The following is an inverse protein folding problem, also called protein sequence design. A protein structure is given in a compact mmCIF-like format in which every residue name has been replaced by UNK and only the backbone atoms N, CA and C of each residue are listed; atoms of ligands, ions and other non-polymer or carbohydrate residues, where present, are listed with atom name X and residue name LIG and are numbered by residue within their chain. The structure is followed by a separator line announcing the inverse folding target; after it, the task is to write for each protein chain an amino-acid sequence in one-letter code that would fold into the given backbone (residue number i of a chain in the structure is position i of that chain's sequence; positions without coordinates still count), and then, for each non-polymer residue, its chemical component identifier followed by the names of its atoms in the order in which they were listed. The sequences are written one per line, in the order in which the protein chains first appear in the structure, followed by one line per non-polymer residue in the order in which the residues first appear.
data_IF_116699158183
#
_entry.id   IF_116699158183
#
_cell.length_a   1.000
_cell.length_b   1.000
_cell.length_c   1.000
_cell.angle_alpha   90.00
_cell.angle_beta   90.00
_cell.angle_gamma   90.00
#
_symmetry.space_group_name_H-M   'P 1'
#
loop_
_entity.id
_entity.type
_entity.pdbx_description
1 polymer ?
#
# COMPACT_ATOMS: atom_id res chain seq x y z
N UNK A 1 12.13 -19.31 40.40
CA UNK A 1 10.25 -18.77 40.01
C UNK A 1 10.01 -18.08 39.09
N UNK A 2 10.10 -18.72 38.24
CA UNK A 2 9.65 -18.09 36.82
C UNK A 2 8.37 -17.20 36.70
N UNK A 3 8.14 -16.03 36.88
CA UNK A 3 7.46 -14.93 37.00
C UNK A 3 6.58 -15.45 35.58
N UNK A 4 5.46 -15.90 35.15
CA UNK A 4 4.95 -16.28 34.04
C UNK A 4 4.19 -14.56 33.72
N UNK A 5 4.95 -13.93 33.03
CA UNK A 5 4.58 -12.53 32.21
C UNK A 5 3.17 -12.99 31.36
N UNK A 6 2.13 -12.01 31.63
CA UNK A 6 1.22 -11.85 31.50
C UNK A 6 1.33 -11.70 29.99
N UNK A 7 1.17 -12.64 28.99
CA UNK A 7 0.80 -12.91 27.48
C UNK A 7 -0.03 -12.05 27.21
N UNK A 8 0.39 -10.52 26.58
CA UNK A 8 -0.45 -9.82 26.34
C UNK A 8 -1.50 -10.37 25.19
N UNK A 9 -2.84 -10.42 25.92
CA UNK A 9 -4.15 -10.97 24.78
C UNK A 9 -3.77 -9.83 23.23
N UNK A 10 -3.21 -10.93 22.33
CA UNK A 10 -2.94 -9.97 21.25
C UNK A 10 -3.50 -8.82 20.68
N UNK A 11 -3.44 -8.05 19.53
CA UNK A 11 -4.12 -6.82 18.87
C UNK A 11 -5.91 -6.99 18.96
N UNK A 12 -6.30 -6.10 19.03
CA UNK A 12 -7.47 -6.15 18.76
C UNK A 12 -8.18 -6.02 17.09
N UNK A 13 -9.41 -6.77 17.23
CA UNK A 13 -9.67 -7.16 15.69
C UNK A 13 -9.47 -5.86 14.47
N UNK A 14 -9.20 -5.29 13.74
CA UNK A 14 -9.30 -4.25 12.98
C UNK A 14 -7.57 -3.48 13.30
N UNK A 15 -7.02 -3.46 14.74
CA UNK A 15 -6.06 -2.64 15.02
C UNK A 15 -4.53 -3.17 14.04
N UNK A 16 -4.28 -3.63 13.50
CA UNK A 16 -3.26 -4.52 12.81
C UNK A 16 -3.37 -4.32 10.95
N UNK A 17 -4.34 -3.25 10.47
CA UNK A 17 -4.21 -2.69 9.73
C UNK A 17 -4.75 -3.63 8.07
N UNK A 18 -4.97 -3.57 7.13
CA UNK A 18 -4.88 -4.13 6.25
C UNK A 18 -3.77 -3.96 5.45
N UNK A 19 -3.72 -4.57 4.64
CA UNK A 19 -1.95 -4.82 3.48
C UNK A 19 -2.36 -3.99 2.25
N UNK A 20 -1.69 -2.85 2.09
CA UNK A 20 -1.55 -2.16 0.47
C UNK A 20 -1.21 -2.67 -0.45
N UNK A 21 -1.31 -2.60 -2.09
CA UNK A 21 -0.77 -3.02 -2.81
C UNK A 21 -0.26 -3.90 -3.04
N UNK A 22 1.43 -2.65 -2.40
CA UNK A 22 3.04 -2.68 -2.66
C UNK A 22 3.16 -3.85 -1.47
N UNK A 23 2.24 -4.20 -0.37
CA UNK A 23 2.67 -5.13 0.70
C UNK A 23 3.03 -4.66 1.68
N UNK A 24 2.93 -3.74 2.42
CA UNK A 24 3.21 -2.76 3.65
C UNK A 24 1.84 -2.83 3.99
N UNK A 25 1.87 -2.84 5.60
CA UNK A 25 0.89 -2.79 6.60
C UNK A 25 0.44 -1.17 6.04
N UNK A 26 -0.88 -1.07 6.15
CA UNK A 26 -1.86 0.04 5.83
C UNK A 26 -3.20 0.08 5.34
N UNK A 27 -3.46 0.85 4.21
CA UNK A 27 -5.18 0.89 3.84
C UNK A 27 -5.03 0.26 2.09
N UNK A 28 -5.86 0.32 1.48
CA UNK A 28 -5.94 -0.05 0.56
C UNK A 28 -4.31 0.19 -0.77
N UNK A 29 -3.87 1.41 -0.72
CA UNK A 29 -3.47 2.26 -1.67
C UNK A 29 -2.03 3.27 -0.52
N UNK A 30 -2.00 2.84 0.42
CA UNK A 30 -1.74 4.09 1.23
C UNK A 30 -0.76 3.01 2.48
N UNK A 31 0.65 3.26 2.62
CA UNK A 31 1.23 2.59 3.78
C UNK A 31 0.44 3.55 5.09
N UNK A 32 0.55 2.96 6.11
CA UNK A 32 0.07 3.07 7.57
C UNK A 32 1.32 2.84 8.36
N UNK A 33 1.44 3.96 9.59
CA UNK A 33 2.43 3.56 10.50
C UNK A 33 2.83 2.24 11.05
N UNK A 34 1.14 1.50 11.29
CA UNK A 34 1.37 0.18 11.95
C UNK A 34 2.35 -0.78 11.73
N UNK A 35 2.51 -1.73 12.52
CA UNK A 35 3.34 -2.64 11.91
C UNK A 35 2.68 -4.39 11.93
N UNK A 36 2.23 -4.99 10.60
CA UNK A 36 1.78 -5.57 10.05
C UNK A 36 1.17 -7.36 11.06
N UNK A 37 0.08 -7.51 11.03
CA UNK A 37 -0.06 -8.98 11.83
C UNK A 37 -0.61 -8.11 13.04
N UNK A 38 -1.09 -9.78 13.98
CA UNK A 38 -1.82 -9.39 15.47
C UNK A 38 -0.18 -9.96 16.31
N UNK A 39 0.93 -9.93 15.91
CA UNK A 39 1.67 -9.67 17.01
C UNK A 39 2.20 -8.29 17.77
N UNK A 40 2.37 -8.79 18.84
CA UNK A 40 2.97 -7.51 20.05
C UNK A 40 4.65 -7.40 20.58
N UNK A 41 4.67 -6.85 21.30
CA UNK A 41 6.21 -6.52 21.84
C UNK A 41 7.04 -7.20 21.82
N UNK A 42 6.08 -8.76 22.62
CA UNK A 42 7.38 -9.60 22.90
C UNK A 42 6.83 -11.14 21.20
N UNK A 43 5.89 -10.89 20.65
CA UNK A 43 5.66 -11.58 19.64
C UNK A 43 6.14 -11.04 18.17
N UNK A 44 6.11 -12.46 16.94
CA UNK A 44 5.85 -12.10 15.85
C UNK A 44 4.38 -11.49 15.28
N UNK A 45 4.15 -11.06 14.54
CA UNK A 45 2.85 -11.13 13.56
C UNK A 45 3.21 -11.21 12.07
N UNK A 46 2.15 -11.41 11.16
CA UNK A 46 2.65 -12.03 9.81
C UNK A 46 1.06 -11.79 9.26
N UNK A 47 1.36 -11.71 8.11
CA UNK A 47 -0.25 -11.46 6.86
C UNK A 47 -0.12 -11.55 5.46
N UNK A 48 -0.98 -12.29 5.26
CA UNK A 48 -0.82 -13.11 3.43
C UNK A 48 -1.56 -12.17 2.79
N UNK A 49 -2.01 -11.73 1.79
CA UNK A 49 -2.29 -10.87 0.42
C UNK A 49 -2.68 -11.48 -0.24
N UNK A 50 -4.07 -11.15 -1.36
CA UNK A 50 -4.54 -11.01 -2.74
C UNK A 50 -5.36 -10.11 -2.99
N UNK A 51 -4.63 -9.26 -4.06
CA UNK A 51 -5.32 -8.30 -4.34
C UNK A 51 -5.59 -8.34 -5.61
N UNK A 52 -6.83 -7.81 -5.89
CA UNK A 52 -7.05 -7.27 -7.38
C UNK A 52 -8.03 -6.42 -7.84
N UNK A 53 -7.07 -5.49 -8.73
CA UNK A 53 -8.11 -4.05 -9.09
C UNK A 53 -8.57 -4.28 -10.57
N UNK A 54 -9.34 -4.11 -10.80
CA UNK A 54 -10.46 -4.08 -12.32
C UNK A 54 -10.56 -2.74 -12.58
N UNK A 55 -10.03 -2.30 -13.26
CA UNK A 55 -10.02 -1.18 -14.41
C UNK A 55 -10.76 -1.06 -15.20
N UNK A 56 -11.22 -0.21 -16.22
CA UNK A 56 -11.79 0.04 -17.63
C UNK A 56 -11.03 -0.51 -18.39
N UNK A 57 -9.59 -0.22 -18.46
CA UNK A 57 -8.55 -0.65 -19.41
C UNK A 57 -7.84 -1.29 -19.04
N UNK A 58 -7.35 -1.78 -17.77
CA UNK A 58 -6.08 -2.70 -17.30
C UNK A 58 -6.81 -3.44 -15.91
N UNK A 59 -6.13 -4.41 -15.70
CA UNK A 59 -5.94 -5.23 -14.40
C UNK A 59 -4.68 -4.97 -13.27
N UNK A 60 -4.73 -4.75 -12.50
CA UNK A 60 -3.79 -4.85 -11.39
C UNK A 60 -4.21 -6.32 -10.20
N UNK A 61 -2.85 -7.21 -10.33
CA UNK A 61 -2.90 -8.03 -9.42
C UNK A 61 -1.84 -8.13 -8.51
N UNK A 62 -2.28 -8.26 -7.41
CA UNK A 62 -0.94 -8.56 -6.62
C UNK A 62 -1.34 -9.89 -5.52
N UNK A 63 -0.09 -10.49 -5.08
CA UNK A 63 -0.54 -11.29 -3.97
C UNK A 63 1.03 -10.87 -2.93
N UNK A 64 1.05 -11.13 -1.77
CA UNK A 64 2.45 -10.82 -0.78
C UNK A 64 2.25 -11.21 0.15
N UNK A 65 3.19 -11.09 1.46
CA UNK A 65 3.63 -11.69 2.45
C UNK A 65 3.93 -10.32 3.34
N UNK A 66 3.76 -10.30 4.65
CA UNK A 66 4.26 -9.66 5.28
C UNK A 66 4.55 -10.29 7.20
N UNK A 67 5.88 -9.68 7.43
CA UNK A 67 5.90 -9.98 9.06
C UNK A 67 6.34 -9.20 9.94
N UNK A 68 5.57 -8.84 10.93
CA UNK A 68 6.02 -7.73 12.07
C UNK A 68 6.55 -8.45 13.32
N UNK A 69 7.75 -7.92 13.80
CA UNK A 69 9.05 -8.62 14.47
C UNK A 69 8.74 -7.53 15.86
N UNK A 70 7.98 -7.87 16.91
CA UNK A 70 7.75 -7.06 17.84
C UNK A 70 7.24 -5.56 18.28
N UNK A 71 6.37 -5.95 17.17
CA UNK A 71 5.34 -4.47 17.25
C UNK A 71 6.86 -3.36 16.65
N UNK A 72 7.64 -3.27 16.25
CA UNK A 72 8.74 -2.57 15.69
C UNK A 72 8.87 -2.60 14.56
N UNK A 73 9.37 -4.20 13.69
CA UNK A 73 9.49 -4.01 12.50
C UNK A 73 9.06 -5.02 12.07
N UNK A 74 8.91 -4.42 10.44
CA UNK A 74 8.25 -5.22 9.31
C UNK A 74 8.74 -5.43 8.23
N UNK A 75 8.69 -6.19 7.81
CA UNK A 75 9.43 -6.66 6.45
C UNK A 75 8.34 -7.03 4.97
N UNK A 76 8.01 -7.07 3.82
CA UNK A 76 7.10 -7.61 3.31
C UNK A 76 7.97 -7.54 2.00
N UNK A 77 7.13 -8.53 1.20
CA UNK A 77 7.37 -8.81 -0.08
C UNK A 77 5.58 -8.21 -0.82
N UNK A 78 5.80 -8.16 -1.91
CA UNK A 78 4.86 -8.40 -3.19
C UNK A 78 5.15 -8.58 -4.56
N UNK A 79 4.81 -9.19 -4.82
CA UNK A 79 4.68 -9.26 -6.87
C UNK A 79 3.40 -8.54 -7.14
N UNK A 80 3.37 -8.05 -8.45
CA UNK A 80 2.47 -7.07 -8.51
C UNK A 80 2.54 -7.72 -10.05
N UNK A 81 1.78 -7.60 -11.16
CA UNK A 81 1.13 -8.06 -12.42
C UNK A 81 0.46 -7.02 -12.35
N UNK A 82 0.25 -6.37 -13.91
CA UNK A 82 -0.69 -5.36 -14.54
C UNK A 82 -0.70 -6.00 -15.83
N UNK A 83 -1.65 -6.06 -16.00
CA UNK A 83 -2.46 -6.32 -17.11
C UNK A 83 -3.23 -5.72 -18.03
N UNK A 84 -2.43 -5.55 -19.73
CA UNK A 84 -2.95 -4.30 -20.66
C UNK A 84 -4.08 -4.34 -21.28
N UNK A 85 -4.63 -5.65 -21.37
CA UNK A 85 -5.47 -6.15 -21.83
C UNK A 85 -5.75 -6.02 -23.50
N UNK A 86 -6.59 -5.11 -24.17
CA UNK A 86 -6.71 -4.53 -25.61
C UNK A 86 -6.30 -3.20 -25.38
N UNK A 87 -5.54 -2.64 -24.39
CA UNK A 87 -4.94 -1.43 -24.44
C UNK A 87 -3.55 -1.54 -24.73
N UNK A 88 -2.66 -3.04 -24.75
CA UNK A 88 -1.61 -3.00 -25.17
C UNK A 88 -1.99 -3.01 -26.72
N UNK A 89 -2.50 -3.42 -27.14
CA UNK A 89 -2.58 -3.85 -28.67
C UNK A 89 -2.40 -2.05 -29.36
N UNK A 90 -3.78 -1.29 -28.62
CA UNK A 90 -3.54 0.13 -28.67
C UNK A 90 -2.55 0.88 -28.41
N UNK A 91 -1.25 0.55 -27.56
CA UNK A 91 -0.19 1.28 -27.65
C UNK A 91 0.73 0.70 -27.93
N UNK A 92 0.82 -0.57 -28.49
CA UNK A 92 1.97 -1.07 -29.79
C UNK A 92 2.47 -2.13 -29.09
N UNK A 93 2.35 -2.88 -28.15
CA UNK A 93 2.77 -3.35 -26.87
C UNK A 93 2.33 -5.13 -26.73
N UNK A 94 0.92 -5.17 -27.91
CA UNK A 94 0.58 -6.26 -28.03
C UNK A 94 -0.78 -6.28 -27.09
N UNK A 95 -1.53 -7.10 -27.28
CA UNK A 95 -2.71 -7.72 -26.42
C UNK A 95 -2.03 -8.07 -25.67
N UNK A 96 -2.76 -7.93 -24.29
CA UNK A 96 -2.85 -8.73 -23.08
C UNK A 96 -1.57 -8.77 -22.50
N UNK A 97 -0.53 -7.54 -22.65
CA UNK A 97 0.62 -7.66 -22.48
C UNK A 97 0.92 -7.32 -20.65
N UNK A 98 1.90 -7.91 -20.29
CA UNK A 98 1.71 -7.89 -18.67
C UNK A 98 3.03 -7.19 -18.81
N UNK A 99 2.98 -6.20 -17.17
CA UNK A 99 3.94 -6.01 -16.90
C UNK A 99 3.87 -6.18 -15.37
N UNK A 100 5.35 -6.97 -14.87
CA UNK A 100 5.67 -7.91 -13.67
C UNK A 100 6.16 -6.80 -12.78
N UNK A 101 6.15 -6.57 -11.25
CA UNK A 101 6.76 -6.21 -10.76
C UNK A 101 7.43 -6.87 -9.34
N UNK A 102 7.83 -6.64 -8.70
CA UNK A 102 8.81 -7.22 -7.48
C UNK A 102 8.68 -6.18 -6.51
N UNK A 103 8.28 -5.83 -5.25
CA UNK A 103 8.51 -5.32 -4.09
C UNK A 103 8.97 -5.46 -2.73
N UNK A 104 10.01 -5.54 -2.34
CA UNK A 104 10.76 -5.33 -1.24
C UNK A 104 10.97 -4.62 -0.17
N UNK A 105 9.63 -4.76 0.83
CA UNK A 105 9.88 -3.67 1.86
C UNK A 105 9.86 -3.52 3.03
N UNK A 106 10.55 -2.84 3.87
CA UNK A 106 10.79 -2.50 5.17
C UNK A 106 10.76 -1.32 5.92
N UNK A 107 9.98 -1.05 6.99
CA UNK A 107 9.40 -0.39 7.61
C UNK A 107 9.51 -0.60 9.28
N UNK A 108 10.38 0.82 9.80
CA UNK A 108 10.47 0.49 11.34
C UNK A 108 9.80 2.09 12.06
N UNK A 109 8.36 1.48 13.00
CA UNK A 109 7.86 1.87 14.20
C UNK A 109 9.09 2.82 14.99
N UNK A 110 9.25 3.95 15.07
CA UNK A 110 9.87 4.48 15.73
C UNK A 110 9.52 5.30 17.23
N UNK A 111 8.71 5.71 17.18
CA UNK A 111 7.72 5.94 18.33
C UNK A 111 5.93 6.18 18.28
N UNK A 112 5.55 6.59 19.73
CA UNK A 112 3.82 6.50 19.47
C UNK A 112 3.15 4.97 19.54
N UNK A 113 1.79 5.24 19.31
CA UNK A 113 1.22 4.11 19.67
C UNK A 113 -0.28 4.59 18.87
N UNK A 114 -0.38 3.96 17.83
CA UNK A 114 -1.46 4.50 17.33
C UNK A 114 -3.06 4.21 17.77
N UNK A 115 -2.93 3.06 18.75
CA UNK A 115 -3.95 2.72 19.34
C UNK A 115 -4.41 2.31 20.94
N UNK A 116 -3.26 2.29 21.50
CA UNK A 116 -3.39 2.03 22.92
C UNK A 116 -3.13 3.39 23.37
N UNK A 117 -2.41 4.20 23.10
CA UNK A 117 -2.53 5.51 23.99
C UNK A 117 -3.30 6.33 23.56
N UNK A 118 -4.45 6.56 24.20
CA UNK A 118 -5.77 7.29 23.83
C UNK A 118 -5.73 8.98 24.83
N UNK A 119 -4.46 9.14 25.50
CA UNK A 119 -4.46 9.75 26.48
C UNK A 119 -3.68 11.24 26.16
N UNK A 120 -2.89 10.54 24.49
CA UNK A 120 -2.24 11.28 24.23
C UNK A 120 -2.38 11.46 22.69
N UNK A 121 -1.99 12.81 22.13
CA UNK A 121 -2.12 13.15 20.83
C UNK A 121 -1.35 12.91 19.85
N UNK A 122 -0.05 12.04 20.44
CA UNK A 122 1.32 11.63 19.74
C UNK A 122 0.65 10.10 18.62
N UNK A 123 0.26 10.42 17.50
CA UNK A 123 0.45 9.47 16.72
C UNK A 123 1.44 8.46 16.85
N UNK A 124 1.61 7.45 16.29
CA UNK A 124 2.18 5.97 15.69
C UNK A 124 2.75 6.83 14.73
N UNK A 125 4.48 6.82 14.44
CA UNK A 125 5.26 7.20 13.71
C UNK A 125 6.25 6.42 13.19
N UNK A 126 6.23 5.63 11.98
CA UNK A 126 7.23 4.84 11.30
C UNK A 126 7.95 5.63 10.01
N UNK A 127 9.20 4.82 9.67
CA UNK A 127 9.94 5.35 8.26
C UNK A 127 10.19 3.88 8.00
N UNK A 128 9.57 3.54 6.26
CA UNK A 128 9.95 2.73 5.88
C UNK A 128 10.82 2.97 4.17
N UNK A 129 11.00 2.09 3.67
CA UNK A 129 11.15 1.87 2.27
C UNK A 129 10.89 0.60 1.60
N UNK A 130 11.00 0.80 0.48
CA UNK A 130 10.25 0.42 -0.94
C UNK A 130 11.73 -0.42 -1.87
N UNK A 131 12.48 -1.38 -1.71
CA UNK A 131 12.91 -1.63 -3.14
C UNK A 131 11.64 -2.23 -4.23
N UNK A 132 11.86 -2.02 -5.20
CA UNK A 132 10.93 -2.22 -6.58
C UNK A 132 11.43 -2.54 -7.79
N UNK A 133 11.53 -3.67 -8.42
CA UNK A 133 11.76 -3.91 -9.86
C UNK A 133 10.80 -4.51 -10.58
N UNK A 134 10.75 -3.41 -11.85
CA UNK A 134 10.04 -4.20 -13.12
C UNK A 134 10.65 -4.78 -13.52
N UNK A 135 10.01 -5.87 -14.58
CA UNK A 135 11.01 -6.06 -15.78
C UNK A 135 10.66 -5.80 -16.64
N UNK A 136 10.01 -5.57 -17.44
CA UNK A 136 10.17 -4.87 -18.63
C UNK A 136 11.11 -3.82 -19.20
N UNK A 137 12.32 -4.31 -18.73
CA UNK A 137 13.31 -2.98 -19.14
C UNK A 137 13.05 -2.33 -20.42
N UNK A 138 13.51 -3.29 -21.12
CA UNK A 138 13.13 -2.34 -22.71
C UNK A 138 12.71 -1.51 -22.88
N UNK A 139 11.52 -2.04 -22.95
CA UNK A 139 10.33 -1.22 -23.04
C UNK A 139 10.13 -0.33 -22.09
N UNK A 140 10.47 -0.07 -20.44
CA UNK A 140 10.23 0.95 -20.26
C UNK A 140 11.27 2.30 -20.69
N UNK A 141 12.69 1.68 -20.60
CA UNK A 141 13.88 2.35 -21.15
C UNK A 141 13.08 3.02 -22.51
N UNK A 142 12.44 2.37 -23.50
CA UNK A 142 11.27 2.98 -24.97
C UNK A 142 10.48 4.13 -24.37
N UNK A 143 9.67 3.82 -23.73
CA UNK A 143 8.74 4.77 -22.69
C UNK A 143 9.66 5.74 -21.95
N UNK A 144 10.60 6.28 -22.16
CA UNK A 144 11.08 7.55 -21.35
C UNK A 144 11.59 6.90 -19.86
N UNK A 145 11.85 5.63 -19.17
CA UNK A 145 11.84 5.57 -17.69
C UNK A 145 13.40 5.75 -18.15
N UNK A 146 14.10 6.37 -16.54
CA UNK A 146 15.49 5.91 -16.62
C UNK A 146 16.13 4.73 -16.10
N UNK A 147 15.04 4.18 -15.06
CA UNK A 147 15.68 2.82 -14.90
C UNK A 147 14.52 1.99 -14.31
N UNK A 148 14.30 0.65 -14.54
CA UNK A 148 13.63 -0.19 -14.66
C UNK A 148 13.16 -0.67 -12.58
N UNK A 149 14.25 -0.30 -12.17
CA UNK A 149 14.53 -0.06 -10.48
C UNK A 149 14.21 1.06 -9.41
N UNK A 150 14.29 0.91 -8.86
CA UNK A 150 14.24 2.04 -7.95
C UNK A 150 14.02 1.57 -6.35
N UNK A 151 13.87 3.08 -5.51
CA UNK A 151 13.71 2.61 -4.22
C UNK A 151 13.08 4.06 -3.87
N UNK A 152 11.62 3.58 -2.88
CA UNK A 152 11.15 4.37 -2.15
C UNK A 152 11.23 4.49 -0.58
N UNK A 153 11.58 6.02 -0.34
CA UNK A 153 11.56 6.38 1.19
C UNK A 153 10.07 6.82 1.69
N UNK A 154 9.46 6.81 3.13
CA UNK A 154 8.64 7.32 3.18
C UNK A 154 8.31 7.19 5.45
N UNK A 155 7.79 8.71 5.38
CA UNK A 155 7.51 8.53 6.86
C UNK A 155 5.68 8.74 6.90
N UNK A 156 5.44 7.44 7.50
CA UNK A 156 4.24 7.36 8.01
C UNK A 156 3.55 7.78 9.58
N UNK A 157 2.40 8.67 9.72
CA UNK A 157 2.09 8.94 11.16
C UNK A 157 0.82 8.55 11.20
N UNK A 158 0.26 7.67 11.89
CA UNK A 158 -1.48 6.71 11.97
C UNK A 158 -1.52 7.03 13.49
N UNK A 159 -2.84 7.26 13.66
CA UNK A 159 -3.77 7.79 14.87
C UNK A 159 -5.11 7.08 14.80
N UNK A 160 -5.16 6.17 15.63
CA UNK A 160 -6.50 5.50 15.81
C UNK A 160 -7.29 6.66 17.29
N UNK A 161 -8.45 7.42 17.14
CA UNK A 161 -9.14 8.01 18.12
C UNK A 161 -10.27 6.80 18.73
N UNK A 162 -10.41 5.96 19.54
CA UNK A 162 -11.36 5.02 19.99
C UNK A 162 -12.84 5.61 20.14
N UNK A 163 -12.32 6.94 20.63
CA UNK A 163 -13.63 7.55 21.34
C UNK A 163 -14.91 7.51 20.16
N UNK A 164 -14.24 8.28 18.79
CA UNK A 164 -15.29 8.84 17.58
C UNK A 164 -14.60 7.90 16.62
N UNK A 165 -13.90 6.18 17.04
CA UNK A 165 -14.08 5.38 15.89
C UNK A 165 -13.40 5.38 15.16
N UNK A 166 -12.67 6.89 14.63
CA UNK A 166 -11.50 7.30 13.68
C UNK A 166 -10.19 6.96 13.66
N UNK A 167 -9.87 6.88 12.22
CA UNK A 167 -8.93 6.04 12.00
C UNK A 167 -7.91 7.49 11.04
N UNK A 168 -6.69 8.35 10.83
CA UNK A 168 -6.01 9.22 10.64
C UNK A 168 -5.01 8.58 10.15
N UNK A 169 -4.39 8.60 9.31
CA UNK A 169 -2.93 8.56 8.46
C UNK A 169 -2.60 9.63 7.45
N UNK A 170 -1.27 9.61 7.51
CA UNK A 170 -0.23 10.76 6.82
C UNK A 170 0.70 10.38 6.30
N UNK A 171 1.28 10.05 5.05
CA UNK A 171 2.33 9.61 4.82
C UNK A 171 3.07 10.79 3.92
N UNK A 172 4.32 10.91 3.80
CA UNK A 172 5.35 12.08 2.95
C UNK A 172 6.13 10.77 2.41
N UNK A 173 6.16 10.41 1.26
CA UNK A 173 6.88 9.40 0.78
C UNK A 173 7.95 9.92 -0.48
N UNK A 174 9.34 10.26 -0.44
CA UNK A 174 10.17 10.24 -1.61
C UNK A 174 10.61 9.16 -2.54
N UNK A 175 10.01 9.94 -3.73
CA UNK A 175 9.61 8.47 -4.89
C UNK A 175 10.36 8.97 -6.13
N UNK A 176 10.57 7.95 -7.35
CA UNK A 176 10.49 8.14 -8.75
C UNK A 176 9.36 7.57 -9.27
N UNK A 177 8.78 6.80 -9.01
CA UNK A 177 8.03 5.46 -9.34
C UNK A 177 7.05 6.12 -10.08
N UNK A 178 7.05 5.66 -11.55
CA UNK A 178 6.00 6.14 -12.59
C UNK A 178 5.17 5.05 -12.32
N UNK A 179 3.55 5.41 -12.27
CA UNK A 179 2.60 4.40 -12.30
C UNK A 179 2.62 3.50 -11.12
N UNK A 180 3.54 3.74 -9.66
CA UNK A 180 3.84 3.35 -8.54
C UNK A 180 4.85 2.61 -8.79
N UNK A 181 5.52 2.48 -9.80
CA UNK A 181 7.12 1.61 -10.14
C UNK A 181 6.52 1.22 -11.22
N UNK A 182 5.36 0.41 -12.09
CA UNK A 182 4.68 0.06 -12.87
C UNK A 182 5.66 0.24 -14.28
N UNK A 183 5.50 1.47 -14.13
CA UNK A 183 6.36 2.02 -15.78
C UNK A 183 7.47 2.56 -15.46
N UNK A 184 8.89 2.24 -14.60
CA UNK A 184 9.86 2.31 -14.17
C UNK A 184 10.46 3.33 -12.99
N UNK A 185 10.99 4.28 -13.04
CA UNK A 185 11.91 5.03 -12.13
C UNK A 185 12.56 6.07 -12.73
N UNK A 186 11.88 7.65 -12.86
CA UNK A 186 12.43 8.59 -13.19
C UNK A 186 11.64 8.93 -14.51
N UNK A 187 12.47 9.82 -15.43
CA UNK A 187 11.81 9.50 -16.98
C UNK A 187 12.35 10.92 -17.51
N UNK A 188 12.33 10.89 -19.18
CA UNK A 188 12.66 12.15 -19.91
C UNK A 188 12.08 13.35 -19.22
N UNK A 189 11.35 13.49 -18.85
CA UNK A 189 10.77 14.99 -17.73
C UNK A 189 11.95 15.44 -16.82
N UNK A 190 11.74 14.53 -15.92
CA UNK A 190 12.36 14.50 -14.49
C UNK A 190 13.11 13.19 -14.17
N UNK A 191 13.95 13.33 -13.40
CA UNK A 191 14.79 12.23 -12.63
C UNK A 191 14.98 12.36 -11.34
N UNK A 192 14.76 13.08 -10.37
CA UNK A 192 15.08 13.69 -9.12
C UNK A 192 13.67 12.67 -8.15
N UNK A 193 14.14 12.63 -6.80
CA UNK A 193 12.76 12.56 -6.42
C UNK A 193 12.30 13.68 -5.95
N UNK A 194 11.06 13.39 -6.26
CA UNK A 194 9.49 13.88 -5.48
C UNK A 194 9.09 13.79 -4.15
N UNK A 195 8.52 14.77 -3.69
CA UNK A 195 8.02 14.72 -2.77
C UNK A 195 6.46 14.19 -2.47
N UNK A 196 5.71 13.44 -2.70
CA UNK A 196 4.78 13.08 -2.76
C UNK A 196 3.64 12.65 -1.31
N UNK A 197 2.20 13.10 -1.58
CA UNK A 197 1.77 13.21 -0.20
C UNK A 197 1.16 11.91 -0.14
N UNK A 198 0.21 11.47 0.64
CA UNK A 198 -0.69 10.12 0.81
C UNK A 198 -1.01 10.40 2.20
N UNK A 199 -2.90 10.24 1.96
CA UNK A 199 -3.56 10.13 3.32
C UNK A 199 -4.65 9.17 3.25
N UNK A 200 -4.98 8.85 4.62
CA UNK A 200 -6.73 8.19 4.85
C UNK A 200 -7.17 8.05 5.55
N UNK A 201 -8.19 8.25 5.67
CA UNK A 201 -9.44 8.22 6.42
C UNK A 201 -10.15 7.26 6.96
N UNK A 202 -10.52 6.60 8.36
CA UNK A 202 -11.28 5.81 7.86
C UNK A 202 -12.63 5.30 9.15
N UNK A 203 -13.45 5.20 9.04
CA UNK A 203 -14.41 5.07 10.38
C UNK A 203 -14.96 3.73 10.74
N UNK A 204 -14.48 3.37 11.87
CA UNK A 204 -14.72 1.88 12.51
C UNK A 204 -16.47 1.73 12.82
N UNK A 205 -17.34 1.41 12.02
CA UNK A 205 -18.85 1.56 12.15
C UNK A 205 -19.46 0.56 12.69
N UNK A 206 -18.42 -0.89 12.88
CA UNK A 206 -18.57 -1.96 14.12
C UNK A 206 -17.55 -2.25 14.39
N UNK A 207 -17.39 -3.22 15.70
CA UNK A 207 -15.81 -3.80 15.53
C UNK A 207 -15.51 -4.89 13.92
N UNK A 208 -16.27 -4.98 13.41
CA UNK A 208 -15.84 -5.77 12.07
C UNK A 208 -16.06 -4.63 10.92
N UNK A 209 -16.54 -4.17 10.99
CA UNK A 209 -16.47 -2.86 9.72
C UNK A 209 -16.08 -1.59 9.75
N UNK A 210 -15.03 -1.25 8.69
CA UNK A 210 -14.45 -0.03 8.93
C UNK A 210 -14.65 0.33 6.97
N UNK A 211 -14.98 1.64 7.23
CA UNK A 211 -15.06 2.55 5.30
C UNK A 211 -14.19 3.47 5.98
N UNK A 212 -13.90 3.92 4.46
CA UNK A 212 -12.49 4.92 4.52
C UNK A 212 -12.82 5.73 3.32
N UNK A 213 -11.41 6.52 2.95
CA UNK A 213 -10.93 7.06 1.90
C UNK A 213 -9.33 7.15 1.61
N UNK A 214 -8.66 7.12 0.53
CA UNK A 214 -7.51 7.30 0.35
C UNK A 214 -7.49 8.24 -0.53
N UNK A 215 -5.85 9.11 -0.45
CA UNK A 215 -5.22 9.50 -1.24
C UNK A 215 -4.15 9.55 -1.58
N UNK A 216 -3.64 8.93 -2.71
CA UNK A 216 -1.97 8.77 -3.37
C UNK A 216 -1.95 10.03 -4.17
N UNK A 217 -0.95 11.04 -3.98
CA UNK A 217 0.02 11.76 -4.96
C UNK A 217 0.83 10.78 -5.63
N UNK A 218 1.47 11.11 -7.27
CA UNK A 218 2.19 10.57 -7.84
C UNK A 218 2.87 11.71 -8.91
N UNK A 219 4.33 11.41 -9.18
CA UNK A 219 5.36 12.30 -9.77
C UNK A 219 5.03 12.20 -11.50
N UNK A 220 5.13 13.17 -12.14
CA UNK A 220 4.95 13.40 -13.45
C UNK A 220 6.08 13.46 -14.11
N UNK A 221 7.44 12.39 -14.29
CA UNK A 221 8.10 12.23 -14.87
C UNK A 221 8.19 11.66 -16.12
N UNK A 222 7.46 11.23 -17.00
CA UNK A 222 7.11 10.67 -18.13
C UNK A 222 6.36 11.36 -19.09
N UNK A 223 7.03 11.94 -20.18
CA UNK A 223 6.41 12.25 -21.13
C UNK A 223 5.27 11.60 -22.13
N UNK A 224 5.84 10.12 -21.94
CA UNK A 224 4.16 9.18 -22.56
C UNK A 224 3.02 8.97 -21.97
N UNK A 225 3.74 9.71 -20.76
CA UNK A 225 2.24 9.41 -19.95
C UNK A 225 1.99 10.63 -18.74
N UNK A 226 1.26 11.07 -18.42
CA UNK A 226 0.74 11.91 -18.04
C UNK A 226 0.72 11.18 -16.42
N UNK A 227 0.62 11.65 -15.02
CA UNK A 227 0.21 11.32 -14.04
C UNK A 227 -0.88 12.33 -13.79
N UNK A 228 -1.36 11.57 -12.66
CA UNK A 228 -2.21 12.30 -11.57
C UNK A 228 -3.14 11.21 -10.27
N UNK A 229 -3.24 12.15 -9.22
CA UNK A 229 -3.77 11.32 -8.32
C UNK A 229 -4.19 10.08 -7.93
N UNK A 230 -4.31 9.16 -7.04
CA UNK A 230 -4.83 7.98 -7.17
C UNK A 230 -5.74 7.94 -5.54
N UNK A 231 -6.69 7.52 -5.61
CA UNK A 231 -7.94 8.24 -4.95
C UNK A 231 -8.62 6.83 -4.89
N UNK A 232 -9.06 6.24 -3.34
CA UNK A 232 -10.29 5.26 -3.35
C UNK A 232 -11.11 5.49 -2.12
N UNK A 233 -12.62 4.66 -2.25
CA UNK A 233 -13.40 4.94 -1.38
C UNK A 233 -13.55 3.25 -0.95
N UNK A 234 -13.21 3.00 0.23
CA UNK A 234 -13.20 1.53 0.63
C UNK A 234 -13.99 1.26 1.73
N UNK A 235 -14.48 -0.22 1.96
CA UNK A 235 -14.95 -1.24 3.19
C UNK A 235 -14.47 -2.03 3.55
N UNK A 236 -13.74 -2.34 4.32
CA UNK A 236 -12.99 -3.75 4.79
C UNK A 236 -13.85 -4.20 6.23
N UNK A 237 -13.93 -5.81 5.99
CA UNK A 237 -14.97 -6.24 6.64
C UNK A 237 -14.11 -7.41 7.18
N UNK A 238 -13.79 -7.67 8.76
CA UNK A 238 -13.44 -8.75 9.60
C UNK A 238 -14.35 -10.03 10.13
N UNK A 239 -14.02 -11.02 8.80
CA UNK A 239 -14.78 -12.07 8.70
C UNK A 239 -14.99 -12.67 9.81
N UNK A 240 -13.16 -12.72 10.41
CA UNK A 240 -12.83 -13.63 12.00
C UNK A 240 -11.50 -12.54 12.37
N UNK A 241 -10.92 -12.36 13.58
CA UNK A 241 -9.39 -12.02 13.52
C UNK A 241 -8.46 -12.30 12.96
N UNK A 242 -8.44 -13.69 11.77
CA UNK A 242 -7.55 -13.23 11.24
C UNK A 242 -7.67 -13.38 9.74
N UNK A 243 -8.91 -13.67 9.31
CA UNK A 243 -9.35 -12.96 7.87
C UNK A 243 -10.31 -12.33 7.68
N UNK A 244 -9.93 -11.11 6.63
CA UNK A 244 -10.89 -9.76 6.50
C UNK A 244 -10.83 -9.31 4.63
N UNK A 245 -11.59 -9.09 4.40
CA UNK A 245 -11.65 -8.73 2.85
C UNK A 245 -12.38 -7.09 3.22
N UNK A 246 -11.64 -6.44 1.90
CA UNK A 246 -12.09 -5.78 1.49
C UNK A 246 -12.33 -4.94 -0.09
N UNK A 247 -13.19 -4.54 -0.15
CA UNK A 247 -13.83 -3.50 -1.37
C UNK A 247 -13.67 -2.22 -1.82
N UNK A 248 -13.64 -1.49 -2.70
CA UNK A 248 -13.21 -0.16 -2.71
C UNK A 248 -13.85 -0.30 -4.15
N UNK A 249 -14.12 0.94 -4.54
CA UNK A 249 -13.85 2.26 -5.76
C UNK A 249 -12.76 2.63 -5.82
N UNK A 250 -12.02 2.56 -6.01
CA UNK A 250 -10.95 2.98 -6.85
C UNK A 250 -10.47 3.94 -8.49
N UNK A 251 -10.20 5.00 -8.36
CA UNK A 251 -9.25 5.98 -9.02
C UNK A 251 -8.37 5.99 -9.56
N UNK A 252 -7.32 5.30 -10.28
CA UNK A 252 -5.48 5.36 -10.09
C UNK A 252 -5.28 6.53 -10.87
N UNK A 253 -6.09 7.72 -11.73
CA UNK A 253 -6.03 8.77 -12.55
C UNK A 253 -5.36 8.13 -14.17
N UNK A 254 -5.43 8.82 -14.73
CA UNK A 254 -4.66 8.80 -16.09
C UNK A 254 -3.50 7.26 -16.33
N UNK A 255 -3.89 6.64 -16.94
CA UNK A 255 -2.37 5.62 -17.37
C UNK A 255 -2.36 5.25 -18.74
N UNK A 256 -1.01 5.33 -19.23
CA UNK A 256 -0.15 4.89 -20.25
C UNK A 256 -1.45 5.94 -21.50
N UNK A 257 -1.50 6.94 -21.40
CA UNK A 257 -2.55 7.79 -21.95
C UNK A 257 -4.00 7.20 -22.85
N UNK A 258 -4.61 6.43 -21.61
CA UNK A 258 -5.71 5.82 -21.86
C UNK A 258 -6.55 7.17 -20.64
N UNK A 259 -6.43 7.92 -20.16
CA UNK A 259 -7.27 8.66 -19.87
C UNK A 259 -7.41 8.12 -18.22
N UNK A 260 -8.46 8.99 -17.37
CA UNK A 260 -8.60 8.21 -16.14
C UNK A 260 -9.05 6.79 -16.13
N UNK A 261 -8.36 6.03 -15.17
CA UNK A 261 -8.58 4.79 -15.11
C UNK A 261 -9.65 4.25 -13.87
N UNK A 262 -10.49 4.32 -13.47
CA UNK A 262 -11.84 4.04 -12.64
C UNK A 262 -12.05 2.41 -12.57
N UNK A 263 -11.88 1.58 -11.40
CA UNK A 263 -12.33 0.68 -11.13
C UNK A 263 -12.47 0.06 -9.65
N UNK A 264 -13.10 -1.54 -9.65
CA UNK A 264 -13.35 -1.96 -8.18
C UNK A 264 -11.98 -2.71 -7.89
N UNK A 265 -11.50 -2.43 -7.12
CA UNK A 265 -10.80 -2.88 -5.84
C UNK A 265 -11.29 -4.06 -5.17
N UNK A 266 -10.54 -5.27 -4.59
CA UNK A 266 -11.14 -6.45 -3.91
C UNK A 266 -9.56 -7.39 -3.53
N UNK A 267 -9.30 -7.13 -2.34
CA UNK A 267 -8.72 -7.55 -1.79
C UNK A 267 -8.90 -9.14 -0.50
N UNK A 268 -8.48 -9.79 -0.66
CA UNK A 268 -8.30 -11.20 0.98
C UNK A 268 -7.20 -11.08 1.48
N UNK A 269 -7.28 -10.84 2.86
CA UNK A 269 -6.31 -11.11 3.73
C UNK A 269 -6.66 -12.42 4.98
N UNK A 270 -5.12 -13.09 5.09
CA UNK A 270 -5.00 -13.44 6.39
C UNK A 270 -4.34 -12.73 7.34
N UNK A 271 -3.72 -12.56 8.71
CA UNK A 271 -3.34 -12.24 9.60
C UNK A 271 -3.37 -12.83 10.67
N UNK A 272 -1.94 -13.29 11.29
CA UNK A 272 -1.83 -14.48 12.34
C UNK A 272 -0.76 -13.44 13.16
#
# INVERSE_FOLDING_TARGET
MHAAGAQESGRLLATGGVTEVEGSAGGGLVPWALITGYGTRDAIGANLHATYVALGNFGLGTTGISAGFYDRLELSYAHEWFDTFSAGGKLGIGDGYTFDMDVVGAKLRLLGNAVYDQDSWLPEISVGTQFKSADSHALLHALGARSPDGVDFYVAATKLFLAESLLLNATLRATKANQFGLLGFGGDKDGAYSAEFEGSAALLLTRKLAVGVELRTKPDNLGFAKEGAAYDVFAAYFLSKNISATVAFAALGPIARQGDQNGIYVSLQTGF
#
